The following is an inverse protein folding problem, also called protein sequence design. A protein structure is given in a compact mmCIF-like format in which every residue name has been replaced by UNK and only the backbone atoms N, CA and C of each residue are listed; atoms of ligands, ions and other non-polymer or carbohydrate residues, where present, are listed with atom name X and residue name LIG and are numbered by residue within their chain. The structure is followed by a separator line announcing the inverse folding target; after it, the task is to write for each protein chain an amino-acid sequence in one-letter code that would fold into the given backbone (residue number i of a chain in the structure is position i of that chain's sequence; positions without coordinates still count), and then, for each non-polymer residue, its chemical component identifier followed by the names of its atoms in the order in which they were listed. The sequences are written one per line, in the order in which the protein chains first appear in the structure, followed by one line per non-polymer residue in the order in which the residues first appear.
data_IF_848269780956
#
_entry.id   IF_848269780956
#
_cell.length_a   1.000
_cell.length_b   1.000
_cell.length_c   1.000
_cell.angle_alpha   90.00
_cell.angle_beta   90.00
_cell.angle_gamma   90.00
#
_symmetry.space_group_name_H-M   'P 1'
#
loop_
_entity.id
_entity.type
_entity.pdbx_description
1 polymer ?
#
# COMPACT_ATOMS: atom_id res chain seq x y z
N UNK A 1 -9.60 -3.19 2.05
CA UNK A 1 -11.34 -3.04 1.85
C UNK A 1 -12.04 -1.97 2.72
N UNK A 2 -11.61 -1.49 3.78
CA UNK A 2 -12.56 -0.39 4.67
C UNK A 2 -13.65 0.47 4.13
N UNK A 3 -13.34 1.03 3.07
CA UNK A 3 -14.43 1.51 2.21
C UNK A 3 -15.47 0.85 1.67
N UNK A 4 -15.34 -0.18 1.17
CA UNK A 4 -16.28 -1.04 0.94
C UNK A 4 -17.14 -1.21 1.97
N UNK A 5 -16.56 -1.99 2.75
CA UNK A 5 -17.46 -2.13 4.38
C UNK A 5 -18.37 -1.12 4.78
N UNK A 6 -17.37 -0.13 4.29
CA UNK A 6 -18.39 1.31 4.91
C UNK A 6 -19.85 1.40 3.84
N UNK A 7 -19.41 1.14 2.52
CA UNK A 7 -20.51 1.60 1.55
C UNK A 7 -21.75 0.31 1.90
N UNK A 8 -21.17 -0.57 2.24
CA UNK A 8 -22.33 -1.85 2.55
C UNK A 8 -22.60 -1.45 4.31
N UNK A 9 -21.91 -1.38 5.03
CA UNK A 9 -23.26 -0.62 5.83
C UNK A 9 -24.16 -0.03 5.79
N UNK A 10 -23.64 1.08 5.28
CA UNK A 10 -24.33 2.11 4.61
C UNK A 10 -25.62 2.00 4.07
N UNK A 11 -25.58 1.00 3.44
CA UNK A 11 -26.54 0.80 2.09
C UNK A 11 -27.19 -0.70 2.62
N UNK A 12 -26.82 -1.31 3.12
CA UNK A 12 -27.38 -2.52 3.61
C UNK A 12 -26.65 -3.35 4.63
N UNK A 13 -26.94 -3.81 5.66
CA UNK A 13 -26.11 -4.46 6.69
C UNK A 13 -26.15 -6.01 6.21
N UNK A 14 -27.27 -6.32 6.04
CA UNK A 14 -27.19 -7.90 5.57
C UNK A 14 -26.39 -8.14 4.72
N UNK A 15 -25.63 -7.35 3.65
CA UNK A 15 -24.20 -7.81 2.66
C UNK A 15 -23.47 -8.52 3.70
N UNK A 16 -23.19 -7.91 4.74
CA UNK A 16 -21.90 -8.27 5.64
C UNK A 16 -22.02 -9.47 6.36
N UNK A 17 -23.45 -10.11 6.19
CA UNK A 17 -23.57 -11.22 6.75
C UNK A 17 -23.09 -12.38 5.79
N UNK A 18 -23.36 -11.95 4.59
CA UNK A 18 -22.63 -12.75 3.45
C UNK A 18 -21.35 -12.93 3.70
N UNK A 19 -20.36 -12.16 4.18
CA UNK A 19 -18.87 -12.13 4.35
C UNK A 19 -18.82 -13.58 4.94
N UNK A 20 -17.96 -14.34 4.51
CA UNK A 20 -17.68 -16.08 5.35
C UNK A 20 -16.59 -15.90 5.43
N UNK A 21 -15.27 -15.41 5.55
CA UNK A 21 -14.49 -14.91 5.92
C UNK A 21 -13.30 -14.08 5.20
N UNK A 22 -12.19 -13.06 5.75
CA UNK A 22 -11.58 -11.86 5.32
C UNK A 22 -10.32 -12.85 5.59
N UNK A 23 -9.85 -12.59 4.10
CA UNK A 23 -8.32 -12.17 4.21
C UNK A 23 -7.04 -11.26 4.38
N UNK A 24 -6.47 -10.53 5.01
CA UNK A 24 -5.61 -9.41 5.17
C UNK A 24 -4.13 -10.12 4.94
N UNK A 25 -3.98 -8.98 3.77
CA UNK A 25 -2.33 -9.68 3.18
C UNK A 25 -1.35 -8.35 3.67
N UNK A 26 -0.37 -8.28 4.51
CA UNK A 26 0.19 -6.96 4.14
C UNK A 26 -0.67 -5.64 5.25
N UNK A 27 -1.28 -6.09 6.25
CA UNK A 27 -2.10 -4.87 6.85
C UNK A 27 -2.51 -5.51 8.13
N UNK A 28 -2.97 -4.86 9.23
CA UNK A 28 -3.37 -3.15 8.44
C UNK A 28 -2.29 -2.04 8.97
N UNK A 29 -2.60 -0.88 7.86
CA UNK A 29 -1.58 0.20 8.24
C UNK A 29 -2.20 1.26 9.33
N UNK A 30 -1.48 0.65 10.39
CA UNK A 30 -2.00 1.72 11.57
C UNK A 30 -1.14 3.26 11.70
N UNK A 31 -0.53 3.99 10.99
CA UNK A 31 0.04 4.68 10.60
C UNK A 31 0.54 5.30 9.33
N UNK A 32 0.14 6.35 8.36
CA UNK A 32 0.58 6.34 6.76
C UNK A 32 2.19 6.95 6.86
N UNK A 33 2.93 6.30 6.56
CA UNK A 33 4.31 7.38 6.52
C UNK A 33 4.04 7.33 5.29
N UNK A 34 4.70 9.13 5.14
CA UNK A 34 5.32 9.93 3.90
C UNK A 34 6.09 8.95 3.01
N UNK A 35 6.89 8.20 3.50
CA UNK A 35 8.16 7.82 2.98
C UNK A 35 7.58 6.57 1.74
N UNK A 36 6.75 5.77 2.55
CA UNK A 36 6.30 4.46 2.23
C UNK A 36 5.26 5.62 0.84
N UNK A 37 4.68 6.19 1.04
CA UNK A 37 3.55 6.73 -0.15
C UNK A 37 4.46 7.81 -1.13
N UNK A 38 5.49 8.19 -0.84
CA UNK A 38 6.32 8.92 -1.43
C UNK A 38 7.04 7.78 -2.87
N UNK A 39 7.44 6.87 -1.93
CA UNK A 39 8.29 5.28 -2.44
C UNK A 39 7.15 5.18 -3.67
N UNK A 40 6.14 4.84 -3.43
CA UNK A 40 4.96 4.24 -4.50
C UNK A 40 4.66 4.64 -5.05
N UNK A 41 4.40 6.07 -5.03
CA UNK A 41 3.90 6.76 -6.38
C UNK A 41 5.70 7.42 -7.23
N UNK A 42 6.05 7.35 -6.18
CA UNK A 42 7.79 7.76 -7.34
C UNK A 42 7.72 6.58 -8.15
N UNK A 43 7.53 4.99 -7.86
CA UNK A 43 7.61 3.91 -8.49
C UNK A 43 6.63 3.96 -9.80
N UNK A 44 5.93 4.63 -9.08
CA UNK A 44 4.92 4.36 -10.52
C UNK A 44 4.60 5.11 -11.55
N UNK A 45 5.24 6.82 -11.15
CA UNK A 45 5.67 7.76 -12.20
C UNK A 45 6.58 7.40 -12.89
N UNK A 46 7.77 6.80 -12.24
CA UNK A 46 9.03 6.44 -12.99
C UNK A 46 8.51 5.07 -14.08
N UNK A 47 7.85 4.42 -13.86
CA UNK A 47 7.17 3.42 -14.77
C UNK A 47 6.40 3.50 -15.62
N UNK A 48 5.64 4.88 -15.57
CA UNK A 48 4.80 5.36 -16.38
C UNK A 48 5.85 5.89 -17.63
N UNK A 49 6.90 6.37 -17.02
CA UNK A 49 7.85 7.12 -17.93
C UNK A 49 8.86 6.48 -18.88
N UNK A 50 8.72 4.87 -18.58
CA UNK A 50 9.28 3.88 -19.05
C UNK A 50 8.54 3.43 -20.56
N UNK A 51 7.17 3.62 -20.66
CA UNK A 51 6.61 2.92 -21.72
C UNK A 51 6.11 3.67 -22.83
N UNK A 52 5.92 5.20 -22.42
CA UNK A 52 5.76 6.19 -23.32
C UNK A 52 6.88 6.93 -24.03
N UNK A 53 8.08 7.03 -23.14
CA UNK A 53 8.57 7.76 -24.14
C UNK A 53 9.44 7.07 -25.18
N UNK A 54 9.55 5.79 -25.14
CA UNK A 54 10.40 5.54 -26.48
C UNK A 54 9.72 4.87 -27.82
N UNK A 55 8.01 5.40 -28.08
CA UNK A 55 7.57 5.41 -29.28
C UNK A 55 7.81 6.53 -30.03
N UNK A 56 7.91 7.72 -29.46
CA UNK A 56 7.83 9.18 -29.96
C UNK A 56 9.24 9.22 -30.98
N UNK A 57 10.41 9.15 -30.52
CA UNK A 57 11.55 10.13 -31.40
C UNK A 57 12.37 8.48 -32.40
N UNK A 58 11.44 7.92 -32.85
CA UNK A 58 12.13 7.73 -34.10
C UNK A 58 11.52 8.22 -35.59
N UNK A 59 12.32 9.14 -35.92
CA UNK A 59 11.17 10.02 -37.34
C UNK A 59 11.97 11.08 -37.59
N UNK A 60 13.08 12.00 -37.64
CA UNK A 60 13.81 12.76 -39.00
C UNK A 60 15.07 13.34 -38.34
N UNK A 61 15.95 12.97 -39.58
CA UNK A 61 17.51 13.15 -39.36
C UNK A 61 17.08 15.13 -39.97
N UNK A 62 17.99 15.83 -39.53
CA UNK A 62 18.14 17.20 -40.04
C UNK A 62 18.63 17.87 -39.26
N UNK A 63 20.17 18.25 -39.36
CA UNK A 63 20.74 19.23 -38.71
C UNK A 63 20.24 20.68 -38.33
N UNK A 64 20.92 21.38 -36.96
CA UNK A 64 21.92 22.26 -37.36
C UNK A 64 21.68 22.64 -35.47
N UNK A 65 23.28 22.98 -35.49
CA UNK A 65 23.96 23.39 -33.89
C UNK A 65 23.32 24.22 -33.22
N UNK A 66 22.90 24.21 -32.04
CA UNK A 66 22.93 25.54 -31.31
C UNK A 66 23.15 24.84 -29.89
N UNK A 67 23.91 25.34 -28.89
CA UNK A 67 24.49 24.57 -27.78
C UNK A 67 23.69 24.96 -26.81
N UNK A 68 22.30 24.38 -26.71
CA UNK A 68 22.16 24.75 -25.15
C UNK A 68 23.00 23.65 -24.16
N UNK A 69 23.39 24.28 -23.48
CA UNK A 69 24.05 24.12 -21.95
C UNK A 69 22.76 23.19 -20.97
N UNK A 70 22.10 22.16 -21.61
CA UNK A 70 20.78 21.36 -20.75
C UNK A 70 21.71 20.22 -20.33
N UNK A 71 22.41 20.96 -19.27
CA UNK A 71 22.78 19.83 -18.01
C UNK A 71 21.45 19.03 -17.54
N UNK A 72 21.23 17.79 -18.59
CA UNK A 72 20.27 17.12 -17.89
C UNK A 72 20.51 16.32 -16.75
N UNK A 73 19.84 16.28 -15.97
CA UNK A 73 20.45 15.69 -14.49
C UNK A 73 20.46 14.70 -14.80
N UNK A 74 21.35 13.52 -14.18
CA UNK A 74 21.70 12.54 -14.19
C UNK A 74 20.31 11.32 -13.93
N UNK A 75 20.12 10.67 -14.66
CA UNK A 75 18.64 9.75 -13.96
C UNK A 75 18.58 9.34 -12.68
N UNK A 76 19.10 9.05 -12.06
CA UNK A 76 19.46 8.84 -10.39
C UNK A 76 19.25 10.15 -10.07
N UNK A 77 19.59 11.26 -9.85
CA UNK A 77 19.55 12.77 -9.32
C UNK A 77 17.94 12.59 -9.62
N UNK A 78 17.24 12.92 -10.89
CA UNK A 78 16.02 13.53 -11.02
C UNK A 78 15.21 12.44 -10.27
N UNK A 79 15.46 10.99 -10.22
CA UNK A 79 14.31 9.79 -9.28
C UNK A 79 14.46 10.29 -7.89
N UNK A 80 15.57 10.84 -7.04
CA UNK A 80 16.18 11.15 -5.71
C UNK A 80 15.17 12.40 -5.62
N UNK A 81 15.71 13.55 -6.93
CA UNK A 81 14.44 14.77 -6.36
C UNK A 81 13.03 14.55 -6.46
N UNK A 82 12.77 13.97 -7.38
CA UNK A 82 11.34 13.53 -7.58
C UNK A 82 10.77 12.53 -6.01
N UNK A 83 11.54 11.66 -5.37
CA UNK A 83 11.13 10.77 -4.18
C UNK A 83 11.60 12.38 -3.19
N UNK A 84 12.04 13.11 -2.83
CA UNK A 84 12.51 14.06 -1.72
C UNK A 84 11.31 14.99 -1.61
N UNK A 85 10.85 15.61 -2.91
CA UNK A 85 9.77 16.30 -3.26
C UNK A 85 8.26 15.68 -2.88
N UNK A 86 8.34 14.37 -3.51
CA UNK A 86 6.97 13.50 -2.71
C UNK A 86 7.19 13.05 -1.56
N UNK A 87 7.90 12.95 -0.80
CA UNK A 87 7.93 12.92 0.40
C UNK A 87 7.20 14.68 1.34
N UNK A 88 8.18 14.92 0.56
CA UNK A 88 7.51 16.76 1.55
C UNK A 88 5.78 16.87 1.53
N UNK A 89 5.83 16.59 -0.05
CA UNK A 89 3.89 16.74 -0.18
C UNK A 89 3.42 15.98 0.67
N UNK A 90 3.34 14.41 0.94
CA UNK A 90 2.90 13.56 1.50
C UNK A 90 3.05 13.89 3.25
N UNK A 91 4.20 14.45 3.51
CA UNK A 91 3.92 14.96 4.55
C UNK A 91 3.20 16.40 5.41
N UNK A 92 2.92 16.75 4.35
CA UNK A 92 1.59 17.40 4.73
C UNK A 92 0.31 17.59 4.05
N UNK A 93 -0.15 16.63 3.05
CA UNK A 93 -0.90 15.76 2.92
C UNK A 93 -1.85 15.04 3.89
N UNK A 94 -0.76 14.00 4.28
CA UNK A 94 -1.55 13.11 5.14
C UNK A 94 -1.51 13.44 6.37
N UNK A 95 -1.19 14.94 6.87
CA UNK A 95 -1.30 15.37 8.17
C UNK A 95 -2.91 16.44 7.69
N UNK A 96 -3.15 16.63 6.83
CA UNK A 96 -4.37 17.08 6.73
C UNK A 96 -5.17 16.92 7.40
N UNK A 97 -6.31 17.86 8.04
CA UNK A 97 -7.36 17.22 8.55
C UNK A 97 -8.68 16.19 8.07
N UNK A 98 -9.06 16.05 6.64
CA UNK A 98 -9.70 16.25 5.85
C UNK A 98 -9.00 14.49 5.81
N UNK A 99 -7.86 14.27 5.51
CA UNK A 99 -7.51 13.24 4.68
C UNK A 99 -6.87 12.30 6.47
N UNK A 100 -6.52 13.06 7.36
CA UNK A 100 -6.18 11.93 8.66
C UNK A 100 -7.37 11.85 9.23
N UNK A 101 -8.59 12.14 8.70
CA UNK A 101 -9.77 12.01 9.59
C UNK A 101 -10.15 10.65 8.99
N UNK A 102 -10.44 10.73 7.27
CA UNK A 102 -10.45 9.87 6.75
C UNK A 102 -10.04 8.58 6.58
N UNK A 103 -9.01 8.60 6.76
CA UNK A 103 -7.60 7.45 7.02
C UNK A 103 -7.92 6.87 8.35
N UNK A 104 -8.07 7.72 9.77
CA UNK A 104 -8.75 7.28 10.67
C UNK A 104 -10.15 6.62 10.75
N UNK A 105 -11.01 6.81 10.30
CA UNK A 105 -12.31 6.39 10.15
C UNK A 105 -12.20 5.08 9.18
N UNK A 106 -11.59 4.86 8.48
CA UNK A 106 -11.56 3.85 7.43
C UNK A 106 -11.11 2.76 8.22
N UNK A 107 -10.14 3.30 9.40
CA UNK A 107 -9.12 1.95 9.95
C UNK A 107 -9.77 2.22 11.42
N UNK A 108 -10.67 2.71 11.78
CA UNK A 108 -11.52 2.61 13.46
C UNK A 108 -12.80 1.85 12.81
N UNK A 109 -13.39 1.69 11.49
CA UNK A 109 -14.09 0.72 11.00
C UNK A 109 -13.63 -0.76 10.78
N UNK A 110 -12.70 -0.73 10.17
CA UNK A 110 -11.82 -1.98 10.18
C UNK A 110 -11.49 -2.37 11.42
N UNK A 111 -11.03 -1.67 12.71
CA UNK A 111 -11.11 -2.62 14.29
C UNK A 111 -12.50 -2.93 14.68
N UNK A 112 -13.30 -1.64 14.53
CA UNK A 112 -14.68 -1.91 15.17
C UNK A 112 -15.73 -2.91 14.74
N UNK A 113 -15.70 -2.63 13.51
CA UNK A 113 -17.11 -2.73 12.53
C UNK A 113 -16.91 -4.17 11.55
N UNK A 114 -16.06 -4.96 11.14
CA UNK A 114 -15.48 -6.11 10.87
C UNK A 114 -16.55 -6.98 10.81
N UNK A 115 -17.22 -7.31 9.77
CA UNK A 115 -17.68 -8.52 9.60
C UNK A 115 -17.54 -9.96 10.85
N UNK A 116 -18.40 -10.89 11.59
CA UNK A 116 -18.56 -11.63 12.12
C UNK A 116 -18.10 -13.10 11.24
N UNK A 117 -17.47 -12.77 10.96
CA UNK A 117 -16.22 -13.72 10.16
C UNK A 117 -14.82 -14.67 10.56
N UNK A 118 -14.77 -15.83 10.24
CA UNK A 118 -13.19 -15.84 10.56
C UNK A 118 -12.05 -14.90 9.73
N UNK A 119 -10.98 -14.75 10.33
CA UNK A 119 -10.11 -13.67 9.67
C UNK A 119 -8.66 -14.49 9.66
N UNK A 120 -8.02 -14.33 8.81
CA UNK A 120 -6.68 -14.94 8.25
C UNK A 120 -5.34 -13.41 8.00
N UNK A 121 -5.01 -13.23 8.76
CA UNK A 121 -3.59 -12.40 8.47
C UNK A 121 -2.52 -13.38 8.13
N UNK A 122 -2.23 -12.47 6.70
CA UNK A 122 -0.61 -12.91 6.46
C UNK A 122 0.29 -11.89 6.65
N UNK A 123 1.56 -11.58 7.04
CA UNK A 123 2.08 -10.80 7.43
C UNK A 123 3.89 -11.15 6.95
N UNK A 124 4.48 -10.19 7.75
CA UNK A 124 6.04 -10.61 7.73
C UNK A 124 6.81 -9.97 8.58
N UNK A 125 7.48 -10.06 9.38
CA UNK A 125 8.71 -9.66 10.43
C UNK A 125 9.59 -9.10 9.52
N UNK A 126 9.69 -9.20 8.20
CA UNK A 126 10.64 -8.29 7.18
C UNK A 126 9.66 -7.43 6.73
N UNK A 127 8.95 -7.44 6.68
CA UNK A 127 7.91 -6.08 6.06
C UNK A 127 8.32 -5.06 6.48
N UNK A 128 9.21 -4.02 5.80
CA UNK A 128 9.86 -2.49 5.93
C UNK A 128 8.75 -1.61 5.97
N UNK A 129 7.51 -2.07 5.32
CA UNK A 129 6.76 -0.81 5.24
C UNK A 129 5.33 -0.74 6.33
N UNK A 130 5.12 -1.79 6.44
CA UNK A 130 3.88 -2.23 7.52
C UNK A 130 5.03 -2.88 9.09
N UNK A 131 5.25 -1.73 10.28
CA UNK A 131 5.61 -2.76 11.34
C UNK A 131 4.86 -3.77 11.72
N UNK A 132 6.25 -5.10 12.34
CA UNK A 132 5.46 -6.42 12.69
C UNK A 132 4.33 -5.92 13.60
N UNK A 133 4.79 -5.52 14.71
CA UNK A 133 3.81 -5.04 16.32
C UNK A 133 2.18 -4.11 15.79
N UNK A 134 2.77 -3.41 14.90
CA UNK A 134 1.30 -2.47 14.53
C UNK A 134 0.52 -4.19 14.06
N UNK A 135 0.57 -5.01 13.31
CA UNK A 135 -0.09 -6.02 12.60
C UNK A 135 -0.58 -6.81 13.77
N UNK A 136 0.47 -7.26 14.68
CA UNK A 136 0.20 -8.39 15.76
C UNK A 136 -0.75 -7.62 17.09
N UNK A 137 -0.04 -6.18 17.04
CA UNK A 137 -1.08 -5.33 18.39
C UNK A 137 -2.90 -5.45 17.16
N UNK A 138 -3.18 -5.27 16.05
CA UNK A 138 -4.58 -5.49 15.72
C UNK A 138 -4.80 -6.62 15.50
N UNK A 139 -4.26 -7.63 15.44
CA UNK A 139 -5.03 -8.99 15.52
C UNK A 139 -5.32 -9.58 17.00
N UNK A 140 -4.61 -9.01 18.02
CA UNK A 140 -4.47 -9.39 18.81
C UNK A 140 -6.22 -8.26 19.72
N UNK A 141 -6.11 -7.29 19.11
CA UNK A 141 -7.75 -6.84 19.33
C UNK A 141 -8.72 -7.16 18.79
N UNK A 142 -8.69 -8.26 17.45
CA UNK A 142 -9.16 -8.83 16.86
C UNK A 142 -9.99 -10.14 17.48
N UNK A 143 -9.11 -10.58 17.97
CA UNK A 143 -9.57 -11.75 19.03
C UNK A 143 -10.00 -11.33 20.20
N UNK A 144 -9.89 -10.25 21.17
CA UNK A 144 -10.65 -9.70 21.93
C UNK A 144 -11.72 -9.21 21.61
N UNK A 145 -11.85 -8.83 20.64
CA UNK A 145 -12.98 -8.83 19.83
C UNK A 145 -14.66 -9.78 20.07
N UNK A 146 -13.60 -10.91 19.83
CA UNK A 146 -14.50 -12.60 19.54
C UNK A 146 -14.43 -13.03 18.35
N UNK A 147 -13.51 -12.39 17.54
CA UNK A 147 -13.31 -13.00 15.80
C UNK A 147 -12.20 -13.85 16.16
N UNK A 148 -12.71 -15.18 15.12
CA UNK A 148 -11.89 -16.20 15.08
C UNK A 148 -10.76 -15.81 14.12
N UNK A 149 -9.60 -15.92 14.60
CA UNK A 149 -8.49 -14.90 13.79
C UNK A 149 -7.29 -15.82 13.53
N UNK A 150 -7.01 -16.23 12.41
CA UNK A 150 -5.90 -17.54 12.33
C UNK A 150 -4.94 -16.35 11.81
N UNK A 151 -2.72 -16.47 11.93
CA UNK A 151 -2.16 -15.82 11.30
C UNK A 151 -1.11 -16.31 11.37
N UNK A 152 -0.40 -16.28 10.35
CA UNK A 152 0.59 -16.32 9.71
C UNK A 152 1.93 -15.54 9.16
N UNK A 153 3.12 -15.68 10.06
CA UNK A 153 3.99 -14.89 9.90
C UNK A 153 5.21 -15.52 8.56
N UNK A 154 5.51 -14.64 7.79
CA UNK A 154 6.37 -15.50 6.49
C UNK A 154 8.01 -14.82 7.44
N UNK A 155 8.16 -14.30 7.91
CA UNK A 155 9.57 -13.60 8.84
C UNK A 155 10.43 -13.07 7.57
N UNK A 156 9.98 -13.13 6.54
CA UNK A 156 11.46 -12.99 5.19
C UNK A 156 11.12 -12.23 4.55
N UNK A 157 9.59 -12.34 3.71
CA UNK A 157 9.44 -11.72 2.55
C UNK A 157 8.99 -10.60 2.42
N UNK A 158 9.54 -9.49 1.45
CA UNK A 158 8.68 -8.49 1.74
C UNK A 158 7.49 -8.23 1.64
N UNK A 159 7.24 -6.60 1.90
CA UNK A 159 5.73 -6.37 1.82
C UNK A 159 4.89 -7.46 0.32
N UNK A 160 3.58 -7.33 0.41
CA UNK A 160 3.05 -7.75 -0.27
C UNK A 160 3.46 -9.14 -1.00
N UNK A 161 4.59 -9.24 -0.97
CA UNK A 161 5.38 -10.20 -1.90
C UNK A 161 5.42 -11.75 -1.15
N UNK A 162 4.58 -12.33 -0.26
CA UNK A 162 4.69 -13.57 -0.13
C UNK A 162 4.70 -14.74 -0.88
N UNK A 163 3.60 -14.40 -1.46
CA UNK A 163 3.06 -15.72 -2.51
C UNK A 163 4.35 -16.00 -3.55
N UNK A 164 4.79 -14.55 -3.79
CA UNK A 164 6.21 -14.71 -4.62
C UNK A 164 7.48 -15.59 -4.59
N UNK A 165 7.82 -15.24 -2.70
CA UNK A 165 8.90 -15.78 -2.25
C UNK A 165 8.73 -17.47 -1.71
N UNK A 166 7.45 -17.25 -1.61
CA UNK A 166 6.80 -18.81 -0.11
C UNK A 166 5.51 -19.28 -0.96
N UNK A 167 5.46 -19.71 -2.65
CA UNK A 167 4.12 -20.04 -3.28
C UNK A 167 3.65 -21.08 -2.30
N UNK A 168 4.54 -21.94 -1.52
CA UNK A 168 4.15 -23.64 -1.11
C UNK A 168 3.62 -23.13 0.58
N UNK A 169 4.25 -22.28 1.23
CA UNK A 169 3.72 -22.02 2.20
C UNK A 169 2.76 -21.53 2.45
N UNK A 170 2.26 -20.11 1.42
CA UNK A 170 1.07 -19.15 1.17
C UNK A 170 -0.37 -20.37 0.80
N UNK A 171 0.07 -20.88 -0.10
CA UNK A 171 -1.17 -21.92 -0.79
C UNK A 171 -1.61 -22.80 0.54
N UNK A 172 -0.69 -23.34 1.60
CA UNK A 172 -1.67 -24.23 2.60
C UNK A 172 -2.15 -23.37 3.64
N UNK A 173 -2.22 -21.82 3.52
CA UNK A 173 -3.01 -20.91 4.48
C UNK A 173 -4.44 -20.55 4.27
N UNK A 174 -4.53 -20.79 3.03
CA UNK A 174 -6.02 -20.64 1.84
C UNK A 174 -6.87 -21.95 2.10
#
# INVERSE_FOLDING_TARGET
YGVLLEKFLARDRSLIDNIKGCVVDSAPVATPDPQVWASGFSAALLKKSSVAAKGLLKGKEGSTELAEFEIEPKPAVAETALLVMLEKFFKVVLKLPIVDRRLSDVLGLLSNQQPKCPQLYIYSSADRVIPVESVEAFIENQKKAGHEVRACNFERSPHVDHFRNFPDLYSTQL
#
